data_IF_573498104035
#
_entry.id   IF_573498104035
#
_cell.length_a   1.000
_cell.length_b   1.000
_cell.length_c   1.000
_cell.angle_alpha   90.00
_cell.angle_beta   90.00
_cell.angle_gamma   90.00
#
_symmetry.space_group_name_H-M   'P 1'
#
loop_
_entity.id
_entity.type
_entity.pdbx_description
1 polymer ?
#
# COMPACT_ATOMS: atom_id res chain seq x y z
N UNK A 1 -10.59 -17.87 -15.24
CA UNK A 1 -12.08 -18.06 -16.12
C UNK A 1 -12.53 -17.15 -16.98
N UNK A 2 -12.42 -15.48 -16.77
CA UNK A 2 -12.78 -15.33 -17.88
C UNK A 2 -11.72 -14.80 -19.19
N UNK A 3 -10.81 -15.28 -18.97
CA UNK A 3 -9.32 -15.17 -19.98
C UNK A 3 -9.62 -16.32 -21.41
N UNK A 4 -10.51 -17.66 -20.38
CA UNK A 4 -10.64 -19.05 -21.30
C UNK A 4 -11.81 -18.20 -22.26
N UNK A 5 -12.90 -18.28 -21.38
CA UNK A 5 -13.85 -18.02 -21.91
C UNK A 5 -14.71 -17.19 -22.37
N UNK A 6 -13.82 -15.62 -22.68
CA UNK A 6 -14.33 -14.11 -22.76
C UNK A 6 -15.44 -13.48 -22.30
N UNK A 7 -15.95 -13.94 -21.06
CA UNK A 7 -16.97 -13.55 -20.48
C UNK A 7 -16.06 -12.95 -18.56
N UNK A 8 -17.06 -11.93 -18.65
CA UNK A 8 -16.67 -11.72 -17.23
C UNK A 8 -18.33 -11.20 -16.64
N UNK A 9 -18.52 -11.70 -15.57
CA UNK A 9 -19.71 -11.46 -14.62
C UNK A 9 -20.21 -9.77 -14.87
N UNK A 10 -21.19 -8.96 -14.96
CA UNK A 10 -21.50 -7.41 -14.72
C UNK A 10 -21.58 -7.22 -13.31
N UNK A 11 -20.79 -7.18 -12.42
CA UNK A 11 -20.95 -7.88 -11.07
C UNK A 11 -19.95 -6.60 -10.09
N UNK A 12 -20.34 -6.14 -9.15
CA UNK A 12 -19.46 -5.58 -8.35
C UNK A 12 -18.79 -3.66 -8.95
N UNK A 13 -17.06 -4.23 -8.90
CA UNK A 13 -16.36 -2.65 -9.59
C UNK A 13 -16.43 -2.70 -11.15
N UNK A 14 -17.46 -4.12 -11.56
CA UNK A 14 -17.58 -3.68 -12.81
C UNK A 14 -18.45 -2.52 -13.49
N UNK A 15 -19.40 -2.19 -12.74
CA UNK A 15 -20.48 -1.32 -12.89
C UNK A 15 -19.86 0.41 -12.32
N UNK A 16 -19.92 1.21 -13.25
CA UNK A 16 -19.37 2.69 -13.34
C UNK A 16 -19.93 3.27 -11.73
N UNK A 17 -20.83 2.80 -11.85
CA UNK A 17 -21.52 3.53 -10.06
C UNK A 17 -20.84 3.10 -9.03
N UNK A 18 -20.39 2.00 -8.88
CA UNK A 18 -20.07 1.23 -7.94
C UNK A 18 -18.86 1.68 -7.41
N UNK A 19 -17.60 2.42 -8.86
CA UNK A 19 -16.15 2.60 -8.56
C UNK A 19 -16.10 4.22 -8.00
N UNK A 20 -17.27 4.73 -7.68
CA UNK A 20 -17.39 6.45 -7.49
C UNK A 20 -16.49 6.18 -6.27
N UNK A 21 -15.82 7.33 -5.93
CA UNK A 21 -15.67 7.69 -4.35
C UNK A 21 -16.55 7.74 -3.48
N UNK A 22 -16.47 7.36 -2.22
CA UNK A 22 -16.95 7.69 -1.17
C UNK A 22 -16.27 7.81 0.16
N UNK A 23 -15.38 7.98 0.53
CA UNK A 23 -14.24 8.45 1.16
C UNK A 23 -13.14 9.55 1.13
N UNK A 24 -13.33 11.10 1.66
CA UNK A 24 -12.19 12.10 1.39
C UNK A 24 -10.97 11.88 2.28
N UNK A 25 -9.55 11.39 1.84
CA UNK A 25 -8.58 11.52 2.78
C UNK A 25 -7.26 12.42 2.41
N UNK A 26 -7.08 13.48 3.23
CA UNK A 26 -6.53 14.78 3.11
C UNK A 26 -5.05 14.43 3.71
N UNK A 27 -4.26 14.34 2.67
CA UNK A 27 -2.74 14.37 3.65
C UNK A 27 -2.15 15.34 3.35
N UNK A 28 -1.46 15.68 4.75
CA UNK A 28 -0.92 16.58 4.98
C UNK A 28 0.55 16.13 5.58
N UNK A 29 0.86 15.53 6.05
CA UNK A 29 2.50 14.89 6.53
C UNK A 29 3.44 14.63 5.36
N UNK A 30 4.24 14.81 5.67
CA UNK A 30 5.28 14.75 4.20
C UNK A 30 5.89 13.41 4.23
N UNK A 31 5.26 12.45 3.32
CA UNK A 31 5.76 10.97 2.86
C UNK A 31 6.89 10.88 2.14
N UNK A 32 7.92 10.24 2.11
CA UNK A 32 8.73 10.26 1.74
C UNK A 32 9.34 8.90 1.35
N UNK A 33 9.01 7.72 2.06
CA UNK A 33 9.37 6.22 2.10
C UNK A 33 8.32 5.33 1.87
N UNK A 34 8.60 4.61 0.97
CA UNK A 34 7.62 3.48 0.88
C UNK A 34 6.82 2.78 2.07
N UNK A 35 7.55 2.99 3.33
CA UNK A 35 6.87 2.59 4.63
C UNK A 35 5.78 3.64 4.91
N UNK A 36 6.04 4.73 4.71
CA UNK A 36 5.16 5.80 4.42
C UNK A 36 3.63 5.46 4.12
N UNK A 37 3.77 5.54 2.80
CA UNK A 37 2.57 5.40 2.36
C UNK A 37 1.68 3.44 2.58
N UNK A 38 2.61 2.35 2.80
CA UNK A 38 1.82 1.33 3.51
C UNK A 38 1.48 2.29 4.87
N UNK A 39 2.11 2.62 6.03
CA UNK A 39 1.12 3.33 6.91
C UNK A 39 -0.31 4.21 6.80
N UNK A 40 -0.03 5.31 5.83
CA UNK A 40 -1.00 6.09 5.11
C UNK A 40 -2.26 4.98 4.79
N UNK A 41 -2.13 3.71 4.11
CA UNK A 41 -2.91 2.96 3.65
C UNK A 41 -3.37 2.17 4.79
N UNK A 42 -2.37 1.51 5.63
CA UNK A 42 -2.83 0.89 6.87
C UNK A 42 -3.87 1.87 8.21
N UNK A 43 -3.27 3.07 8.02
CA UNK A 43 -4.26 3.91 9.13
C UNK A 43 -5.84 4.27 8.86
N UNK A 44 -5.43 4.90 7.37
CA UNK A 44 -7.13 4.89 7.17
C UNK A 44 -7.81 3.56 7.01
N UNK A 45 -7.28 2.63 6.88
CA UNK A 45 -7.86 1.36 6.89
C UNK A 45 -8.78 0.80 8.62
N UNK A 46 -7.94 1.67 9.10
CA UNK A 46 -8.45 1.40 10.94
C UNK A 46 -9.43 2.39 10.93
N UNK A 47 -9.93 3.30 9.96
CA UNK A 47 -10.34 4.32 10.78
C UNK A 47 -12.03 3.98 10.37
N UNK A 48 -12.84 3.41 11.07
CA UNK A 48 -14.13 2.97 10.62
C UNK A 48 -14.97 3.52 10.55
N UNK A 49 -15.11 4.06 9.73
CA UNK A 49 -16.09 5.85 9.57
C UNK A 49 -17.52 4.55 8.22
N UNK A 50 -18.48 5.43 8.17
CA UNK A 50 -19.92 5.22 7.37
C UNK A 50 -19.43 4.58 5.85
N UNK A 51 -18.42 4.91 5.26
CA UNK A 51 -17.59 4.39 4.00
C UNK A 51 -17.47 2.73 4.16
N UNK A 52 -17.39 2.30 4.90
CA UNK A 52 -17.04 1.01 5.55
C UNK A 52 -18.46 0.18 5.21
N UNK A 53 -19.75 1.07 5.92
CA UNK A 53 -20.68 -0.01 5.67
C UNK A 53 -21.53 0.07 4.47
N UNK A 54 -21.01 0.75 3.64
CA UNK A 54 -21.38 0.58 1.68
C UNK A 54 -21.27 -0.86 1.34
N UNK A 55 -21.70 -1.41 0.65
CA UNK A 55 -21.88 -3.23 -0.14
C UNK A 55 -20.29 -3.17 -0.79
N UNK A 56 -19.44 -2.27 -1.22
CA UNK A 56 -18.31 -2.52 -2.09
C UNK A 56 -17.20 -1.71 -0.99
N UNK A 57 -17.27 -1.65 0.91
CA UNK A 57 -16.52 -0.67 1.27
C UNK A 57 -15.76 0.60 1.35
N UNK A 58 -15.18 1.41 1.46
CA UNK A 58 -14.43 2.12 1.39
C UNK A 58 -13.81 2.66 -0.34
N UNK A 59 -14.17 3.24 -0.55
CA UNK A 59 -13.11 4.07 -2.26
C UNK A 59 -12.23 5.33 -2.01
N UNK A 60 -11.67 5.22 -1.46
CA UNK A 60 -10.87 6.80 -0.69
C UNK A 60 -10.29 7.61 -2.34
N UNK A 61 -10.48 8.73 -2.04
CA UNK A 61 -10.04 9.89 -3.06
C UNK A 61 -9.08 10.75 -1.60
N UNK A 62 -8.08 10.41 -2.76
CA UNK A 62 -6.67 10.91 -1.39
C UNK A 62 -6.37 12.07 -2.14
N UNK A 63 -6.15 13.02 -1.49
CA UNK A 63 -5.51 14.08 -1.71
C UNK A 63 -3.82 14.64 -0.62
N UNK A 64 -3.00 15.54 -1.75
CA UNK A 64 -1.87 16.18 -1.17
C UNK A 64 -1.02 15.17 -0.95
N UNK A 65 -0.77 13.97 -1.86
CA UNK A 65 0.38 12.89 -2.21
C UNK A 65 1.00 14.10 -3.51
N UNK A 66 2.41 13.82 -3.70
CA UNK A 66 3.23 13.91 -4.69
C UNK A 66 2.76 13.34 -6.34
N UNK A 67 2.70 13.92 -7.31
CA UNK A 67 2.06 13.61 -8.24
C UNK A 67 2.77 12.29 -9.05
N UNK A 68 4.13 12.24 -8.81
CA UNK A 68 5.20 11.47 -9.12
C UNK A 68 5.98 10.11 -8.19
N UNK A 69 4.69 10.07 -8.01
CA UNK A 69 4.96 9.08 -7.11
C UNK A 69 5.48 7.53 -7.72
N UNK A 70 6.48 6.91 -7.17
CA UNK A 70 7.13 5.44 -7.44
C UNK A 70 6.11 4.45 -7.44
N UNK A 71 6.39 3.61 -8.14
CA UNK A 71 5.80 2.54 -8.78
C UNK A 71 5.28 1.63 -6.79
N UNK A 72 6.51 1.81 -6.17
CA UNK A 72 6.50 1.04 -4.88
C UNK A 72 5.77 2.13 -4.15
N UNK A 73 6.07 3.14 -3.97
CA UNK A 73 4.98 4.03 -3.11
C UNK A 73 3.86 3.65 -3.32
N UNK A 74 3.41 3.43 -4.57
CA UNK A 74 2.04 3.39 -5.12
C UNK A 74 1.46 1.67 -4.66
N UNK A 75 2.85 0.43 -4.81
CA UNK A 75 2.37 -0.23 -4.10
C UNK A 75 2.22 -0.68 -2.44
N UNK A 76 3.16 0.17 -2.17
CA UNK A 76 3.10 0.43 -0.63
C UNK A 76 1.39 0.74 0.00
N UNK A 77 1.19 1.62 -0.45
CA UNK A 77 0.14 2.29 -0.11
C UNK A 77 -1.41 0.68 -0.66
N UNK A 78 -1.56 0.95 -1.90
CA UNK A 78 -2.59 0.43 -1.89
C UNK A 78 -2.61 -1.20 -1.56
N UNK A 79 -1.39 -1.82 -1.23
CA UNK A 79 -1.36 -3.14 -0.47
C UNK A 79 -1.97 -3.49 0.61
N UNK A 80 -1.09 -1.96 1.76
CA UNK A 80 -1.51 -1.71 2.74
C UNK A 80 -3.23 -1.78 2.90
N UNK A 81 -3.76 -0.63 1.68
CA UNK A 81 -5.37 -0.48 1.86
C UNK A 81 -6.07 -1.58 1.49
N UNK A 82 -5.62 -2.22 0.64
CA UNK A 82 -6.34 -3.46 0.47
C UNK A 82 -6.82 -4.63 1.90
N UNK A 83 -5.63 -4.69 1.96
CA UNK A 83 -5.60 -5.56 3.80
C UNK A 83 -7.17 -4.98 4.74
N UNK A 84 -7.40 -4.33 4.22
CA UNK A 84 -9.13 -3.37 4.98
C UNK A 84 -9.73 -3.81 4.35
N UNK A 85 -10.00 -4.13 3.39
CA UNK A 85 -10.60 -4.26 2.15
C UNK A 85 -11.39 -2.78 1.26
N UNK A 86 -10.37 -2.37 1.11
CA UNK A 86 -10.47 -1.07 -0.14
C UNK A 86 -10.08 -1.65 -1.03
N UNK A 87 -11.23 -1.76 -2.44
CA UNK A 87 -10.82 -2.35 -3.93
C UNK A 87 -9.97 -1.50 -4.45
N UNK A 88 -10.55 -0.45 -4.17
CA UNK A 88 -10.20 0.94 -5.32
C UNK A 88 -9.54 2.10 -4.83
N UNK A 89 -8.96 3.01 -4.83
CA UNK A 89 -8.44 4.26 -4.64
C UNK A 89 -7.96 5.30 -5.79
N UNK A 90 -8.17 6.47 -5.39
CA UNK A 90 -7.82 7.45 -6.25
C UNK A 90 -7.09 8.32 -5.58
N UNK A 91 -6.06 8.58 -6.65
CA UNK A 91 -5.13 9.89 -5.94
C UNK A 91 -5.71 10.76 -6.73
N UNK A 92 -5.56 12.34 -6.48
CA UNK A 92 -5.98 13.90 -7.21
C UNK A 92 -4.93 14.12 -7.53
N UNK A 93 -5.37 14.37 -8.88
CA UNK A 93 -3.99 14.59 -10.23
C UNK A 93 -3.63 13.37 -10.99
N UNK A 94 -4.15 12.05 -10.55
CA UNK A 94 -3.85 11.30 -11.28
C UNK A 94 -5.06 10.81 -11.68
N UNK A 95 -4.97 10.40 -13.08
CA UNK A 95 -5.60 10.12 -13.95
C UNK A 95 -7.58 10.43 -13.77
N UNK A 96 -8.37 10.39 -14.34
CA UNK A 96 -9.70 10.45 -14.44
C UNK A 96 -10.48 9.99 -13.16
N UNK A 97 -11.17 10.43 -12.46
CA UNK A 97 -11.63 10.30 -11.29
C UNK A 97 -13.14 10.94 -11.01
N UNK A 98 -14.05 9.56 -10.99
CA UNK A 98 -15.60 9.56 -11.02
C UNK A 98 -16.05 10.74 -9.88
N UNK A 99 -17.30 11.11 -10.37
CA UNK A 99 -17.68 11.89 -9.53
C UNK A 99 -18.82 10.89 -8.38
N UNK A 100 -18.61 11.24 -6.73
CA UNK A 100 -18.86 10.32 -5.88
C UNK A 100 -19.37 11.39 -4.98
N UNK A 101 -20.39 10.58 -3.96
CA UNK A 101 -20.81 10.90 -2.77
C UNK A 101 -19.81 10.63 -1.75
N UNK A 102 -19.24 11.18 -0.83
CA UNK A 102 -18.43 11.37 0.55
C UNK A 102 -19.08 11.41 1.38
N UNK A 103 -18.80 10.14 1.73
CA UNK A 103 -19.66 9.33 3.14
C UNK A 103 -18.85 10.14 4.23
N UNK A 104 -17.29 10.04 4.43
CA UNK A 104 -16.81 10.80 5.53
C UNK A 104 -15.35 11.56 5.06
N UNK A 105 -15.11 11.93 5.51
CA UNK A 105 -13.70 12.97 5.39
C UNK A 105 -12.49 12.50 6.45
N UNK A 106 -11.45 12.37 6.07
CA UNK A 106 -9.93 12.00 7.26
C UNK A 106 -9.33 12.71 6.90
N UNK A 107 -8.22 13.20 7.52
CA UNK A 107 -7.34 14.10 8.19
C UNK A 107 -5.83 13.26 8.20
N UNK A 108 -5.46 13.30 7.19
CA UNK A 108 -3.71 12.29 7.46
C UNK A 108 -2.38 13.54 7.80
N UNK A 109 -1.88 13.83 8.96
CA UNK A 109 -0.75 14.38 9.22
C UNK A 109 0.22 13.80 10.17
N UNK A 110 1.36 14.55 10.21
CA UNK A 110 2.28 14.18 10.83
C UNK A 110 2.08 13.56 11.98
N UNK A 111 1.42 13.88 13.01
CA UNK A 111 0.68 13.09 14.00
C UNK A 111 0.15 11.74 13.93
N UNK A 112 -0.69 11.64 13.10
CA UNK A 112 -0.90 10.40 12.54
C UNK A 112 -0.21 9.90 11.87
N UNK A 113 0.93 9.60 11.17
CA UNK A 113 1.82 9.00 11.15
C UNK A 113 2.98 8.37 12.14
N UNK A 114 3.18 9.28 12.57
CA UNK A 114 4.16 9.03 14.15
C UNK A 114 3.31 8.09 14.86
N UNK A 115 2.37 8.25 15.21
CA UNK A 115 1.30 7.23 16.17
C UNK A 115 1.01 5.95 15.52
N UNK A 116 1.26 6.03 14.17
CA UNK A 116 1.07 4.78 13.73
C UNK A 116 2.24 4.05 14.06
N UNK A 117 3.24 4.45 13.22
CA UNK A 117 4.52 3.82 13.81
C UNK A 117 4.79 3.10 14.82
N UNK A 118 4.71 4.16 15.91
CA UNK A 118 4.56 4.10 17.37
C UNK A 118 3.66 2.69 17.65
N UNK A 119 2.78 2.71 16.91
CA UNK A 119 2.15 1.25 17.65
C UNK A 119 2.29 0.22 17.01
N UNK A 120 2.84 -0.01 15.81
CA UNK A 120 2.90 -0.77 14.75
C UNK A 120 4.78 -1.47 14.83
N UNK A 121 5.50 -0.20 16.02
CA UNK A 121 6.63 -1.19 16.58
C UNK A 121 7.20 -2.32 17.00
N UNK A 122 7.93 -3.14 17.18
CA UNK A 122 7.40 -4.44 17.66
C UNK A 122 7.82 -3.99 18.97
N UNK A 123 6.89 -5.11 20.48
CA UNK A 123 6.94 -4.75 21.61
C UNK A 123 7.70 -5.86 22.40
N UNK A 124 8.01 -6.98 21.27
CA UNK A 124 8.89 -8.33 22.08
C UNK A 124 10.28 -8.88 20.75
N UNK A 125 11.21 -9.45 21.08
CA UNK A 125 12.20 -9.00 20.30
C UNK A 125 11.80 -9.89 19.15
N UNK A 126 12.70 -9.34 18.17
CA UNK A 126 12.65 -10.07 16.71
C UNK A 126 12.77 -11.42 16.23
N UNK A 127 12.14 -11.88 15.72
CA UNK A 127 12.37 -13.67 15.19
C UNK A 127 12.98 -13.61 14.12
N UNK A 128 11.96 -12.99 13.22
CA UNK A 128 12.31 -13.13 11.67
C UNK A 128 12.19 -11.61 11.08
N UNK A 129 12.37 -11.33 9.96
CA UNK A 129 12.22 -10.15 9.37
C UNK A 129 11.87 -10.57 7.79
N UNK A 130 10.72 -9.99 7.22
CA UNK A 130 9.64 -10.60 6.42
C UNK A 130 9.33 -8.71 5.24
N UNK A 131 10.29 -9.16 4.24
CA UNK A 131 10.13 -8.20 3.03
C UNK A 131 9.04 -8.74 1.80
N UNK A 132 8.51 -8.26 0.97
CA UNK A 132 7.65 -8.73 0.09
C UNK A 132 6.08 -9.43 -0.12
N UNK A 133 5.13 -8.73 0.83
CA UNK A 133 3.60 -8.40 1.05
C UNK A 133 3.56 -7.19 0.13
N UNK A 134 3.02 -6.90 -1.13
CA UNK A 134 2.87 -7.58 -1.93
C UNK A 134 4.57 -7.94 -2.54
N UNK A 135 4.63 -8.91 -3.18
CA UNK A 135 6.05 -9.72 -3.84
C UNK A 135 6.90 -8.29 -4.01
N UNK A 136 8.47 -8.52 -3.47
CA UNK A 136 9.37 -7.52 -3.64
C UNK A 136 9.82 -7.09 -5.46
N UNK A 137 9.81 -6.16 -5.86
CA UNK A 137 10.36 -5.56 -7.16
C UNK A 137 11.78 -5.94 -6.83
N UNK A 138 12.44 -5.79 -8.35
CA UNK A 138 13.66 -6.04 -8.31
C UNK A 138 14.30 -4.43 -7.78
N UNK A 139 13.49 -3.63 -7.83
CA UNK A 139 13.94 -1.95 -6.70
C UNK A 139 14.23 -2.01 -5.49
N UNK A 140 13.34 -3.29 -4.56
CA UNK A 140 13.47 -3.41 -2.87
C UNK A 140 14.48 -4.17 -3.19
N UNK A 141 14.64 -5.48 -3.96
CA UNK A 141 15.29 -6.22 -3.50
C UNK A 141 17.48 -5.47 -3.57
N UNK A 142 17.22 -4.49 -4.52
CA UNK A 142 18.38 -3.45 -4.77
C UNK A 142 18.45 -2.83 -3.31
N UNK A 143 17.93 -2.30 -2.80
CA UNK A 143 17.82 -1.38 -1.84
C UNK A 143 18.05 -2.32 -0.55
N UNK A 144 17.59 -3.16 -0.29
CA UNK A 144 17.62 -4.31 0.53
C UNK A 144 19.20 -4.88 0.58
N UNK A 145 19.86 -5.17 -0.60
CA UNK A 145 21.25 -5.20 -0.79
C UNK A 145 21.81 -4.37 -0.84
N UNK A 146 22.07 -2.92 -0.82
CA UNK A 146 22.70 -2.23 -0.29
C UNK A 146 22.67 -1.60 0.72
N UNK A 147 21.57 -1.72 1.66
CA UNK A 147 21.74 -1.46 2.73
C UNK A 147 22.27 -2.40 3.57
N UNK A 148 22.65 -4.14 3.06
CA UNK A 148 23.53 -4.78 3.76
C UNK A 148 24.39 -5.11 3.28
N UNK A 149 25.31 -4.46 2.34
CA UNK A 149 26.42 -4.21 1.35
C UNK A 149 27.77 -4.00 2.43
N UNK A 150 28.55 -4.97 2.87
CA UNK A 150 30.23 -4.60 3.59
C UNK A 150 29.50 -4.34 5.07
N UNK A 151 28.07 -5.05 5.94
CA UNK A 151 27.56 -4.86 7.36
C UNK A 151 28.54 -5.96 7.62
N UNK A 152 28.52 -6.46 8.69
CA UNK A 152 29.18 -7.81 9.67
C UNK A 152 27.40 -7.64 10.74
N UNK A 153 27.09 -8.41 9.96
CA UNK A 153 25.37 -8.72 11.03
C UNK A 153 25.91 -9.50 12.09
N UNK A 154 25.39 -9.04 13.21
CA UNK A 154 25.49 -10.17 15.01
C UNK A 154 25.00 -11.54 14.29
N UNK A 155 25.58 -11.96 15.33
CA UNK A 155 25.50 -13.91 14.82
C UNK A 155 23.67 -14.24 15.36
N UNK A 156 23.49 -13.07 16.27
CA UNK A 156 21.98 -13.25 16.57
C UNK A 156 21.44 -12.91 15.76
N UNK A 157 21.48 -12.28 14.82
CA UNK A 157 20.69 -11.44 14.26
C UNK A 157 19.58 -11.94 13.48
N UNK A 158 18.27 -11.30 13.41
CA UNK A 158 17.01 -12.18 12.88
C UNK A 158 17.17 -12.71 11.22
N UNK A 159 17.15 -13.85 10.67
CA UNK A 159 16.93 -13.83 9.83
C UNK A 159 15.68 -13.05 8.48
N UNK A 160 16.53 -13.01 7.27
CA UNK A 160 15.78 -12.08 6.81
C UNK A 160 15.45 -12.66 5.49
N UNK A 161 13.74 -13.01 5.40
CA UNK A 161 13.11 -13.20 4.25
C UNK A 161 12.49 -12.47 3.28
N UNK A 162 13.27 -12.45 2.11
CA UNK A 162 12.65 -11.87 1.09
C UNK A 162 11.63 -12.30 -0.44
N UNK A 163 10.15 -12.26 -0.07
CA UNK A 163 9.77 -13.08 -0.77
C UNK A 163 9.58 -12.25 -2.25
N UNK A 164 9.34 -12.91 -3.35
CA UNK A 164 9.24 -12.29 -4.89
C UNK A 164 8.87 -13.37 -5.75
N UNK A 165 9.03 -13.08 -7.10
CA UNK A 165 8.82 -13.61 -7.44
C UNK A 165 10.06 -14.60 -8.46
N UNK A 166 9.75 -15.57 -8.98
CA UNK A 166 10.96 -16.76 -9.79
C UNK A 166 11.27 -15.61 -10.53
N UNK A 167 10.98 -14.56 -11.93
CA UNK A 167 11.47 -13.80 -12.85
C UNK A 167 12.00 -13.08 -12.04
N UNK A 168 11.72 -11.93 -11.24
CA UNK A 168 12.40 -10.74 -10.64
C UNK A 168 13.76 -11.76 -9.33
N UNK A 169 13.49 -12.79 -8.81
CA UNK A 169 14.89 -13.22 -8.87
C UNK A 169 15.75 -13.53 -9.76
N UNK A 170 15.60 -13.92 -10.64
CA UNK A 170 16.50 -14.28 -11.76
C UNK A 170 17.31 -12.70 -12.17
N UNK A 171 16.11 -11.99 -12.43
CA UNK A 171 16.90 -10.29 -12.58
C UNK A 171 17.40 -9.78 -11.75
N UNK A 172 17.06 -9.89 -10.61
CA UNK A 172 18.20 -9.59 -9.58
C UNK A 172 19.52 -10.74 -9.56
N UNK A 173 19.72 -11.42 -9.73
CA UNK A 173 20.92 -12.41 -9.06
C UNK A 173 21.53 -12.05 -10.67
N UNK A 174 21.11 -11.27 -11.81
CA UNK A 174 22.21 -11.23 -13.42
C UNK A 174 22.21 -9.80 -12.57
N UNK A 175 21.76 -8.91 -12.08
CA UNK A 175 22.19 -7.78 -11.71
C UNK A 175 22.89 -7.01 -10.69
N UNK A 176 23.41 -7.77 -10.18
CA UNK A 176 23.98 -7.62 -8.53
C UNK A 176 23.17 -7.24 -7.67
#
# INVERSE_FOLDING_TARGET
ACALTGYTPKYGLLHEEARRPNLRVQVTATLTEPADFSILGDWFGTQRTAAWKMPLGPMPLISGLPSDLTHEQRKALTAAAANYGCPLLYIEGQGEIPEGEIQAELTFGEAELAARYEELRPKTAVSLITIGCPQASVGEIRAVAQLLRGQTLPADAPPLWVFTSSANKAVAEKTG
#
